data_IF_289435289240
#
_entry.id   IF_289435289240
#
_cell.length_a   1.000
_cell.length_b   1.000
_cell.length_c   1.000
_cell.angle_alpha   90.00
_cell.angle_beta   90.00
_cell.angle_gamma   90.00
#
_symmetry.space_group_name_H-M   'P 1'
#
loop_
_entity.id
_entity.type
_entity.pdbx_description
1 polymer ?
#
# COMPACT_ATOMS: atom_id res chain seq x y z
N UNK A 1 -39.05 73.45 7.41
CA UNK A 1 -38.41 72.44 8.04
C UNK A 1 -38.72 71.12 7.68
N UNK A 2 -39.43 71.08 6.34
CA UNK A 2 -39.44 69.75 5.78
C UNK A 2 -38.37 69.22 5.19
N UNK A 3 -37.23 69.84 4.71
CA UNK A 3 -36.32 69.42 3.99
C UNK A 3 -35.25 68.46 4.71
N UNK A 4 -35.43 68.71 5.95
CA UNK A 4 -34.38 67.54 6.80
C UNK A 4 -34.90 66.53 7.01
N UNK A 5 -36.68 66.30 6.94
CA UNK A 5 -36.98 65.00 6.90
C UNK A 5 -36.67 63.96 5.47
N UNK A 6 -37.13 64.82 4.64
CA UNK A 6 -37.00 64.25 3.38
C UNK A 6 -35.84 63.15 3.02
N UNK A 7 -34.59 63.87 3.22
CA UNK A 7 -33.04 63.93 3.30
C UNK A 7 -33.08 62.86 4.24
N UNK A 8 -33.21 62.85 5.66
CA UNK A 8 -33.05 61.53 6.49
C UNK A 8 -33.53 60.69 6.15
N UNK A 9 -34.86 60.63 5.43
CA UNK A 9 -35.66 59.17 5.17
C UNK A 9 -34.84 58.44 3.83
N UNK A 10 -34.41 59.55 2.95
CA UNK A 10 -33.79 58.89 2.04
C UNK A 10 -32.32 57.91 2.35
N UNK A 11 -31.47 59.13 3.44
CA UNK A 11 -30.15 58.22 3.69
C UNK A 11 -30.66 56.68 4.33
N UNK A 12 -31.95 56.99 5.51
CA UNK A 12 -32.22 55.74 5.85
C UNK A 12 -32.61 54.05 4.90
N UNK A 13 -32.96 55.05 3.44
CA UNK A 13 -33.63 53.62 2.59
C UNK A 13 -32.05 52.92 1.81
N UNK A 14 -31.37 53.86 1.96
CA UNK A 14 -29.63 53.84 1.10
C UNK A 14 -29.06 52.88 2.58
N UNK A 15 -29.04 53.06 3.63
CA UNK A 15 -28.26 52.36 4.69
C UNK A 15 -29.05 50.88 4.98
N UNK A 16 -30.01 50.30 4.09
CA UNK A 16 -31.11 49.28 4.47
C UNK A 16 -30.20 48.53 3.20
N UNK A 17 -29.71 48.75 2.51
CA UNK A 17 -28.89 47.53 1.74
C UNK A 17 -27.26 47.70 1.37
N UNK A 18 -26.80 48.44 2.51
CA UNK A 18 -25.75 48.52 2.90
C UNK A 18 -25.94 47.46 3.94
N UNK A 19 -26.49 46.45 4.79
CA UNK A 19 -26.94 45.42 5.52
C UNK A 19 -26.70 43.90 4.89
N UNK A 20 -27.40 44.06 3.40
CA UNK A 20 -27.20 42.86 2.84
C UNK A 20 -26.58 41.98 2.33
N UNK A 21 -25.48 41.50 3.12
CA UNK A 21 -24.78 40.49 2.95
C UNK A 21 -25.14 39.26 1.51
N UNK A 22 -24.80 39.51 0.52
CA UNK A 22 -25.02 38.39 -0.38
C UNK A 22 -25.06 37.30 0.67
N UNK A 23 -25.58 35.94 0.12
CA UNK A 23 -26.23 34.92 0.43
C UNK A 23 -24.88 33.73 -0.08
N UNK A 24 -24.45 33.15 0.41
CA UNK A 24 -23.46 32.32 -0.89
C UNK A 24 -24.34 30.65 -0.88
N UNK A 25 -24.29 30.23 -1.97
CA UNK A 25 -24.42 28.64 -2.14
C UNK A 25 -23.39 27.85 -1.43
N UNK A 26 -23.91 26.83 -0.58
CA UNK A 26 -22.63 25.55 -0.67
C UNK A 26 -21.84 25.41 -1.55
N UNK A 27 -22.41 25.46 -3.08
CA UNK A 27 -21.52 25.14 -4.50
C UNK A 27 -20.72 26.31 -4.39
N UNK A 28 -20.76 27.76 -3.97
CA UNK A 28 -19.66 28.46 -4.64
C UNK A 28 -18.44 28.72 -3.52
N UNK A 29 -18.91 27.95 -2.45
CA UNK A 29 -17.87 27.63 -1.23
C UNK A 29 -17.13 26.85 -1.84
N UNK A 30 -17.62 25.94 -2.14
CA UNK A 30 -16.40 24.70 -2.74
C UNK A 30 -15.93 25.11 -3.38
N UNK A 31 -16.29 25.86 -4.56
CA UNK A 31 -15.33 26.27 -5.94
C UNK A 31 -14.65 27.22 -5.69
N UNK A 32 -14.26 28.38 -4.49
CA UNK A 32 -14.20 29.36 -4.22
C UNK A 32 -13.03 29.30 -3.00
N UNK A 33 -11.79 28.82 -3.30
CA UNK A 33 -11.07 28.51 -2.02
C UNK A 33 -10.86 30.33 -1.01
N UNK A 34 -11.00 31.24 -1.72
CA UNK A 34 -10.56 32.44 -1.28
C UNK A 34 -11.92 33.02 -0.52
N UNK A 35 -13.28 32.88 -1.22
CA UNK A 35 -14.35 33.01 -0.55
C UNK A 35 -14.26 32.33 0.68
N UNK A 36 -14.03 30.88 0.86
CA UNK A 36 -14.13 30.09 1.83
C UNK A 36 -13.15 30.51 3.06
N UNK A 37 -12.09 30.73 2.58
CA UNK A 37 -10.88 31.33 3.78
C UNK A 37 -11.48 32.99 4.23
N UNK A 38 -11.85 33.36 3.83
CA UNK A 38 -12.59 34.86 4.09
C UNK A 38 -13.79 34.78 5.02
N UNK A 39 -14.43 34.01 4.47
CA UNK A 39 -15.89 33.88 5.43
C UNK A 39 -15.08 32.47 6.66
N UNK A 40 -14.62 31.63 6.85
CA UNK A 40 -14.11 31.23 7.52
C UNK A 40 -13.46 32.12 8.41
N UNK A 41 -12.85 32.73 8.55
CA UNK A 41 -11.88 33.86 9.17
C UNK A 41 -13.50 34.50 9.64
N UNK A 42 -14.44 35.35 9.27
CA UNK A 42 -15.90 35.96 9.56
C UNK A 42 -16.52 35.24 10.56
N UNK A 43 -16.96 33.62 10.00
CA UNK A 43 -17.34 32.97 11.09
C UNK A 43 -16.83 32.33 12.11
N UNK A 44 -15.76 32.37 12.25
CA UNK A 44 -14.95 31.68 13.34
C UNK A 44 -15.63 30.71 14.00
N UNK A 45 -15.78 30.49 15.18
CA UNK A 45 -16.00 29.37 15.66
C UNK A 45 -17.63 29.70 15.65
N UNK A 46 -18.34 30.45 15.97
CA UNK A 46 -19.22 30.86 16.80
C UNK A 46 -20.32 31.44 16.20
N UNK A 47 -20.14 31.95 14.56
CA UNK A 47 -20.83 32.53 13.40
C UNK A 47 -22.19 31.88 12.96
N UNK A 48 -23.00 32.73 13.23
CA UNK A 48 -24.54 32.05 13.19
C UNK A 48 -25.47 32.34 11.58
N UNK A 49 -24.64 33.20 10.47
CA UNK A 49 -25.16 33.56 9.62
C UNK A 49 -25.55 32.32 8.80
N UNK A 50 -26.50 32.75 8.12
CA UNK A 50 -26.96 31.65 6.84
C UNK A 50 -25.70 31.40 5.78
N UNK A 51 -24.73 32.33 5.70
CA UNK A 51 -23.14 31.87 4.87
C UNK A 51 -21.95 30.82 6.53
N UNK A 52 -22.35 31.38 7.91
CA UNK A 52 -21.51 30.08 7.86
C UNK A 52 -22.21 29.01 8.40
N UNK A 53 -23.19 28.88 8.28
CA UNK A 53 -24.52 27.22 7.73
C UNK A 53 -23.82 26.80 6.98
N UNK A 54 -23.60 27.72 5.67
CA UNK A 54 -23.58 27.44 4.15
C UNK A 54 -21.86 26.83 3.95
N UNK A 55 -21.27 27.68 4.73
CA UNK A 55 -19.38 27.49 4.83
C UNK A 55 -19.45 25.96 5.59
N UNK A 56 -19.93 25.39 6.60
CA UNK A 56 -20.04 24.36 7.30
C UNK A 56 -20.03 23.51 6.63
N UNK A 57 -21.35 23.27 5.80
CA UNK A 57 -21.98 22.33 5.32
C UNK A 57 -20.91 21.62 3.83
N UNK A 58 -20.23 23.58 3.06
CA UNK A 58 -19.38 22.70 2.35
C UNK A 58 -18.25 22.35 2.75
N UNK A 59 -17.33 22.73 3.65
CA UNK A 59 -16.46 22.61 4.13
C UNK A 59 -16.42 20.95 4.57
N UNK A 60 -17.69 20.40 4.98
CA UNK A 60 -18.30 18.83 5.46
C UNK A 60 -18.25 18.27 4.16
N UNK A 61 -18.76 18.69 3.49
CA UNK A 61 -19.31 17.66 1.93
C UNK A 61 -17.81 17.43 1.47
N UNK A 62 -16.83 18.76 1.52
CA UNK A 62 -14.86 18.85 1.02
C UNK A 62 -14.55 17.48 1.63
N UNK A 63 -14.70 17.44 2.78
CA UNK A 63 -14.04 16.77 3.65
C UNK A 63 -14.70 15.11 3.35
N UNK A 64 -16.09 14.81 3.21
CA UNK A 64 -16.15 13.49 2.93
C UNK A 64 -15.54 12.73 1.16
N UNK A 65 -15.85 14.08 0.36
CA UNK A 65 -14.67 13.66 -0.88
C UNK A 65 -13.65 13.46 -0.51
N UNK A 66 -12.82 14.16 0.19
CA UNK A 66 -11.75 13.72 0.16
C UNK A 66 -11.23 12.54 1.05
N UNK A 67 -11.49 11.97 2.29
CA UNK A 67 -11.59 10.79 2.94
C UNK A 67 -12.31 9.56 1.90
N UNK A 68 -13.57 9.72 0.99
CA UNK A 68 -14.03 9.11 0.02
C UNK A 68 -12.52 8.53 -1.06
N UNK A 69 -12.17 9.62 -1.32
CA UNK A 69 -10.94 9.48 -2.66
C UNK A 69 -9.68 9.16 -1.52
N UNK A 70 -9.41 8.85 -0.69
CA UNK A 70 -8.19 9.20 0.47
C UNK A 70 -8.68 6.98 0.82
N UNK A 71 -10.00 6.93 1.07
CA UNK A 71 -9.92 5.06 1.22
C UNK A 71 -10.09 4.64 -0.38
N UNK A 72 -10.64 5.19 -1.45
CA UNK A 72 -9.81 4.87 -2.52
C UNK A 72 -8.51 4.51 -2.73
N UNK A 73 -7.71 5.42 -2.66
CA UNK A 73 -6.28 4.81 -2.89
C UNK A 73 -6.09 4.08 -2.04
N UNK A 74 -6.22 4.34 -0.83
CA UNK A 74 -5.64 3.30 0.57
C UNK A 74 -6.07 2.01 -0.19
N UNK A 75 -7.61 1.57 -0.59
CA UNK A 75 -7.79 0.02 -0.88
C UNK A 75 -7.09 -0.23 -2.23
N UNK A 76 -6.93 0.47 -3.13
CA UNK A 76 -6.01 0.68 -4.53
C UNK A 76 -4.36 -0.21 -3.88
N UNK A 77 -4.15 0.57 -3.05
CA UNK A 77 -2.76 0.34 -2.37
C UNK A 77 -2.47 -1.00 -1.96
N UNK A 78 -3.47 -1.54 -0.65
CA UNK A 78 -3.63 -2.26 -0.17
C UNK A 78 -4.04 -3.84 -0.80
N UNK A 79 -5.06 -3.51 -2.49
CA UNK A 79 -4.73 -4.91 -3.57
C UNK A 79 -3.35 -4.79 -3.78
N UNK A 80 -3.24 -4.11 -4.41
CA UNK A 80 -1.81 -4.11 -5.27
C UNK A 80 -0.49 -4.59 -4.25
N UNK A 81 -0.38 -4.27 -3.45
CA UNK A 81 0.35 -4.69 -2.15
C UNK A 81 0.06 -6.48 -1.73
N UNK A 82 -0.76 -6.51 -1.75
CA UNK A 82 -1.85 -8.01 -1.75
C UNK A 82 -0.90 -9.38 -2.61
N UNK A 83 -1.64 -8.59 -4.02
CA UNK A 83 -1.18 -9.26 -5.10
C UNK A 83 0.35 -9.22 -5.29
N UNK A 84 0.95 -7.95 -5.49
CA UNK A 84 2.85 -8.39 -5.36
C UNK A 84 2.94 -9.43 -4.15
N UNK A 85 2.26 -9.30 -3.08
CA UNK A 85 3.49 -10.33 -1.92
C UNK A 85 2.76 -11.22 -2.28
N UNK A 86 1.87 -12.10 -2.86
CA UNK A 86 1.08 -13.26 -3.05
C UNK A 86 2.00 -13.85 -4.32
N UNK A 87 2.39 -12.65 -5.11
CA UNK A 87 3.46 -13.07 -6.21
C UNK A 87 4.44 -13.68 -6.01
N UNK A 88 5.35 -12.77 -4.95
CA UNK A 88 6.73 -12.90 -4.40
C UNK A 88 6.63 -14.27 -3.82
N UNK A 89 5.14 -14.71 -2.66
CA UNK A 89 5.31 -16.22 -1.66
C UNK A 89 5.45 -16.78 -3.02
N UNK A 90 4.58 -17.32 -3.96
CA UNK A 90 4.69 -18.02 -4.99
C UNK A 90 6.06 -18.18 -6.00
N UNK A 91 6.85 -17.38 -6.46
CA UNK A 91 8.07 -17.45 -6.62
C UNK A 91 8.87 -17.58 -5.63
N UNK A 92 9.08 -17.19 -4.18
CA UNK A 92 9.81 -18.25 -3.35
C UNK A 92 9.73 -19.69 -3.00
N UNK A 93 8.36 -20.24 -2.97
CA UNK A 93 8.00 -21.04 -2.83
C UNK A 93 8.53 -22.04 -3.89
N UNK A 94 8.26 -21.01 -5.42
CA UNK A 94 8.92 -22.48 -6.70
C UNK A 94 10.71 -22.23 -6.61
N UNK A 95 11.13 -21.21 -6.02
CA UNK A 95 12.42 -20.96 -5.95
C UNK A 95 13.01 -22.00 -4.52
N UNK A 96 12.07 -22.18 -3.73
CA UNK A 96 12.72 -22.81 -2.83
C UNK A 96 12.32 -24.93 -2.90
N UNK A 97 11.08 -24.94 -3.81
CA UNK A 97 11.26 -26.48 -4.24
C UNK A 97 12.13 -26.44 -4.86
N UNK A 98 12.51 -26.01 -6.37
CA UNK A 98 13.86 -26.27 -7.06
C UNK A 98 14.66 -25.90 -6.16
N UNK A 99 15.68 -25.40 -5.36
CA UNK A 99 16.72 -25.71 -4.65
C UNK A 99 16.56 -26.75 -3.74
N UNK A 100 15.18 -27.14 -2.78
CA UNK A 100 15.48 -28.52 -2.58
C UNK A 100 15.55 -29.58 -3.44
N UNK A 101 14.92 -30.07 -4.58
CA UNK A 101 15.02 -31.04 -5.51
C UNK A 101 16.47 -30.82 -6.33
N UNK A 102 17.37 -29.65 -6.73
CA UNK A 102 18.63 -29.68 -6.89
C UNK A 102 19.59 -30.34 -5.94
N UNK A 103 19.04 -29.73 -4.60
CA UNK A 103 19.98 -29.97 -3.56
C UNK A 103 19.87 -31.89 -3.29
N UNK A 104 18.29 -32.17 -3.53
CA UNK A 104 18.13 -33.85 -2.83
C UNK A 104 19.19 -34.75 -3.67
N UNK A 105 18.81 -34.21 -5.59
CA UNK A 105 19.61 -34.65 -6.47
C UNK A 105 20.91 -34.91 -6.55
N UNK A 106 21.52 -33.94 -5.74
CA UNK A 106 23.09 -33.90 -5.82
C UNK A 106 23.66 -34.45 -4.70
N UNK A 107 22.97 -34.64 -3.18
CA UNK A 107 22.81 -35.45 -2.69
C UNK A 107 23.21 -36.89 -2.87
N UNK A 108 21.91 -37.71 -3.70
CA UNK A 108 21.50 -38.72 -4.13
C UNK A 108 23.08 -39.30 -5.53
N UNK A 109 23.52 -38.43 -5.94
CA UNK A 109 24.50 -38.23 -7.14
C UNK A 109 26.14 -38.17 -6.07
N UNK A 110 26.17 -38.00 -4.96
CA UNK A 110 27.28 -37.91 -4.25
C UNK A 110 27.53 -39.26 -3.29
N UNK A 111 26.10 -39.76 -2.53
CA UNK A 111 25.91 -40.79 -2.51
C UNK A 111 26.35 -41.94 -2.95
N UNK A 112 25.38 -42.13 -4.05
CA UNK A 112 26.34 -43.05 -5.23
C UNK A 112 27.49 -43.14 -6.03
N UNK A 113 27.54 -41.92 -6.25
CA UNK A 113 29.79 -42.18 -6.13
C UNK A 113 30.60 -42.64 -5.04
N UNK A 114 29.93 -42.51 -3.85
CA UNK A 114 30.55 -43.19 -2.55
C UNK A 114 30.44 -44.54 -2.45
N UNK A 115 28.96 -44.94 -2.76
CA UNK A 115 29.06 -46.22 -3.04
C UNK A 115 29.63 -47.06 -4.62
N UNK A 116 29.73 -46.46 -5.30
CA UNK A 116 30.79 -46.86 -6.78
C UNK A 116 31.78 -47.01 -5.99
N UNK A 117 32.44 -45.88 -5.33
CA UNK A 117 34.16 -46.00 -5.10
C UNK A 117 34.49 -46.87 -3.55
N UNK A 118 33.45 -47.26 -2.64
CA UNK A 118 33.49 -48.32 -2.24
C UNK A 118 33.67 -49.56 -2.32
N UNK A 119 32.63 -49.68 -3.42
CA UNK A 119 32.49 -51.02 -3.98
C UNK A 119 33.67 -51.32 -5.23
N UNK A 120 34.24 -50.26 -5.44
CA UNK A 120 35.61 -51.19 -6.69
C UNK A 120 36.56 -51.26 -4.79
N UNK A 121 36.77 -50.50 -4.00
CA UNK A 121 37.91 -50.80 -3.27
C UNK A 121 37.57 -51.96 -2.46
N UNK A 122 35.83 -52.34 -2.57
CA UNK A 122 36.27 -53.74 -1.87
C UNK A 122 36.17 -55.35 -2.60
N UNK A 123 36.14 -54.60 -4.46
CA UNK A 123 36.39 -55.97 -5.54
C UNK A 123 37.91 -55.61 -5.53
N UNK A 124 38.68 -54.55 -5.26
CA UNK A 124 40.24 -54.42 -5.32
C UNK A 124 40.72 -55.51 -4.39
N UNK A 125 40.10 -55.13 -2.74
CA UNK A 125 40.57 -56.01 -1.70
C UNK A 125 40.41 -57.32 -2.03
N UNK A 126 39.12 -58.13 -1.99
CA UNK A 126 38.94 -58.64 -2.68
C UNK A 126 39.70 -59.66 -3.35
N UNK A 127 39.95 -59.14 -4.95
CA UNK A 127 40.92 -59.72 -5.31
C UNK A 127 42.24 -59.99 -4.81
N UNK A 128 42.92 -59.25 -4.46
CA UNK A 128 44.43 -59.30 -4.05
C UNK A 128 43.95 -60.36 -3.03
N UNK A 129 43.30 -60.66 -1.97
CA UNK A 129 43.27 -61.53 -1.38
C UNK A 129 42.81 -62.77 -1.65
N UNK A 130 41.98 -63.05 -2.95
CA UNK A 130 42.15 -64.30 -3.82
C UNK A 130 43.60 -64.57 -4.24
N UNK A 131 44.08 -63.37 -4.99
CA UNK A 131 45.50 -63.52 -5.73
C UNK A 131 46.33 -64.14 -4.82
N UNK A 132 46.63 -63.31 -3.44
CA UNK A 132 47.78 -64.22 -2.00
C UNK A 132 46.85 -65.33 -1.84
N UNK A 133 45.20 -66.06 -1.73
CA UNK A 133 45.52 -67.65 -1.68
C UNK A 133 45.48 -68.28 -2.43
N UNK A 134 45.34 -67.76 -4.03
CA UNK A 134 46.46 -68.70 -4.52
C UNK A 134 47.95 -68.86 -5.01
N UNK A 135 48.11 -68.05 -4.77
CA UNK A 135 49.81 -68.14 -4.84
C UNK A 135 50.34 -69.11 -3.29
N UNK A 136 49.64 -69.04 -2.40
CA UNK A 136 49.66 -69.47 -1.11
C UNK A 136 49.53 -71.11 -1.44
N UNK A 137 48.69 -71.54 -2.26
CA UNK A 137 48.10 -72.82 -2.77
C UNK A 137 49.17 -73.57 -4.00
N UNK A 138 50.02 -72.70 -4.35
CA UNK A 138 50.96 -72.97 -5.66
C UNK A 138 52.40 -73.57 -4.94
N UNK A 139 52.27 -72.58 -3.75
CA UNK A 139 54.04 -72.66 -2.97
C UNK A 139 53.97 -74.13 -2.28
N UNK A 140 53.14 -73.84 -2.21
CA UNK A 140 52.73 -75.46 -0.89
C UNK A 140 52.16 -76.78 -1.78
N UNK A 141 52.73 -76.91 -3.14
CA UNK A 141 52.57 -78.03 -3.95
C UNK A 141 53.87 -78.54 -4.50
#
# INVERSE_FOLDING_TARGET
MNKVLITTLLLCTGLITAGCEKTYSVAEFKKDKNLMGEWNAKCGFAGTSKNCENLRLAQLELQKEYEAKAEERIREHNENMRKAMEEYRAEMRARHEKWKIDFEKRQAEIEKKEAEEKAKEQAEREAEERAKAKQQQQDNH
#
